data_IF_037400156606
#
_entry.id   IF_037400156606
#
_cell.length_a   1.000
_cell.length_b   1.000
_cell.length_c   1.000
_cell.angle_alpha   90.00
_cell.angle_beta   90.00
_cell.angle_gamma   90.00
#
_symmetry.space_group_name_H-M   'P 1'
#
loop_
_entity.id
_entity.type
_entity.pdbx_description
1 polymer ?
#
# COMPACT_ATOMS: atom_id res chain seq x y z
N UNK A 1 -42.10 -13.94 43.89
CA UNK A 1 -40.52 -15.32 43.25
C UNK A 1 -41.12 -15.93 42.73
N UNK A 2 -40.41 -15.95 40.52
CA UNK A 2 -40.04 -17.32 40.33
C UNK A 2 -39.89 -17.01 39.29
N UNK A 3 -38.45 -17.15 39.32
CA UNK A 3 -37.60 -16.86 38.01
C UNK A 3 -37.39 -17.34 36.76
N UNK A 4 -37.88 -16.41 35.49
CA UNK A 4 -38.16 -16.64 34.32
C UNK A 4 -36.37 -16.78 33.52
N UNK A 5 -35.76 -18.24 33.67
CA UNK A 5 -34.60 -18.37 32.67
C UNK A 5 -34.57 -18.73 31.81
N UNK A 6 -34.01 -17.94 30.73
CA UNK A 6 -34.06 -17.87 29.74
C UNK A 6 -32.51 -18.44 29.09
N UNK A 7 -32.16 -19.59 28.77
CA UNK A 7 -31.18 -20.64 28.58
C UNK A 7 -30.46 -19.30 26.95
N UNK A 8 -29.37 -18.82 27.63
CA UNK A 8 -28.17 -18.90 26.98
C UNK A 8 -28.44 -19.63 25.55
N UNK A 9 -28.17 -17.99 24.69
CA UNK A 9 -27.26 -18.14 23.19
C UNK A 9 -26.64 -18.99 23.09
N UNK A 10 -26.81 -19.81 21.87
CA UNK A 10 -25.97 -20.28 20.74
C UNK A 10 -25.49 -19.48 19.55
N UNK A 11 -24.99 -18.29 19.69
CA UNK A 11 -24.53 -17.64 18.92
C UNK A 11 -23.01 -17.85 18.39
N UNK A 12 -22.84 -18.78 17.47
CA UNK A 12 -21.45 -18.91 16.74
C UNK A 12 -21.14 -18.02 15.94
N UNK A 13 -20.20 -17.01 16.86
CA UNK A 13 -19.92 -15.85 16.12
C UNK A 13 -18.71 -16.14 15.31
N UNK A 14 -18.86 -16.32 13.97
CA UNK A 14 -17.94 -16.74 12.65
C UNK A 14 -17.14 -15.33 12.99
N UNK A 15 -15.99 -15.38 13.33
CA UNK A 15 -14.87 -14.80 13.49
C UNK A 15 -14.35 -14.72 12.37
N UNK A 16 -13.99 -14.14 11.17
CA UNK A 16 -13.32 -14.48 9.98
C UNK A 16 -14.12 -13.97 8.58
N UNK A 17 -14.41 -12.43 8.82
CA UNK A 17 -14.24 -11.33 7.37
C UNK A 17 -12.97 -10.51 7.50
N UNK A 18 -11.52 -10.93 7.52
CA UNK A 18 -10.76 -10.43 7.31
C UNK A 18 -11.44 -9.43 6.13
N UNK A 19 -11.32 -7.47 6.39
CA UNK A 19 -11.51 -6.86 5.70
C UNK A 19 -9.92 -6.53 4.69
N UNK A 20 -10.08 -7.81 4.02
CA UNK A 20 -9.02 -7.56 2.74
C UNK A 20 -9.15 -6.30 1.96
N UNK A 21 -8.33 -5.66 2.18
CA UNK A 21 -7.18 -4.39 1.47
C UNK A 21 -8.45 -4.02 0.56
N UNK A 22 -9.29 -3.33 0.97
CA UNK A 22 -9.85 -1.96 -0.28
C UNK A 22 -8.44 -1.16 -1.35
N UNK A 23 -8.77 -1.84 -2.81
CA UNK A 23 -7.71 -1.46 -3.61
C UNK A 23 -5.52 -1.53 -2.91
N UNK A 24 -5.37 -2.38 -2.63
CA UNK A 24 -3.73 -2.55 -3.53
C UNK A 24 -4.13 -2.19 -4.84
N UNK A 25 -2.96 -1.00 -5.53
CA UNK A 25 -3.02 -0.60 -6.92
C UNK A 25 -2.48 -1.53 -7.36
N UNK A 26 -3.42 -2.86 -7.97
CA UNK A 26 -3.34 -3.52 -8.54
C UNK A 26 -2.10 -3.63 -9.80
N UNK A 27 -0.73 -3.28 -9.78
CA UNK A 27 -0.06 -2.78 -11.07
C UNK A 27 -0.21 -4.54 -11.66
N UNK A 28 -0.56 -4.24 -13.13
CA UNK A 28 -0.86 -5.29 -13.91
C UNK A 28 0.75 -4.75 -14.77
N UNK A 29 2.22 -4.73 -14.16
CA UNK A 29 3.10 -5.76 -14.59
C UNK A 29 3.75 -7.14 -14.52
N UNK A 30 3.84 -7.55 -15.61
CA UNK A 30 4.31 -8.69 -15.95
C UNK A 30 5.54 -9.14 -15.50
N UNK A 31 6.16 -8.25 -14.96
CA UNK A 31 7.93 -8.55 -14.36
C UNK A 31 8.05 -7.67 -13.66
N UNK A 32 8.88 -7.76 -12.05
CA UNK A 32 9.79 -6.99 -11.05
C UNK A 32 10.64 -5.66 -11.90
N UNK A 33 11.17 -6.41 -13.01
CA UNK A 33 11.65 -4.69 -14.23
C UNK A 33 10.78 -3.74 -14.71
N UNK A 34 9.23 -4.04 -15.08
CA UNK A 34 8.08 -3.27 -15.02
C UNK A 34 7.68 -2.52 -13.76
N UNK A 35 7.53 -3.31 -12.87
CA UNK A 35 7.42 -2.04 -11.53
C UNK A 35 8.41 -1.61 -10.94
N UNK A 36 9.67 -2.27 -11.32
CA UNK A 36 10.96 -1.03 -10.78
C UNK A 36 11.04 0.07 -11.69
N UNK A 37 10.54 0.01 -12.86
CA UNK A 37 10.95 1.13 -14.00
C UNK A 37 9.44 2.23 -13.57
N UNK A 38 8.60 1.56 -13.51
CA UNK A 38 7.39 2.43 -12.89
C UNK A 38 7.71 3.04 -12.12
N UNK A 39 8.21 2.66 -10.86
CA UNK A 39 8.37 3.19 -9.47
C UNK A 39 9.19 4.75 -9.50
N UNK A 40 10.64 4.00 -10.40
CA UNK A 40 11.31 5.15 -10.48
C UNK A 40 10.89 6.69 -11.44
N UNK A 41 10.28 5.90 -12.27
CA UNK A 41 9.52 6.84 -12.95
C UNK A 41 8.46 8.11 -12.37
N UNK A 42 7.62 7.51 -11.98
CA UNK A 42 6.77 7.93 -10.67
C UNK A 42 7.04 8.95 -9.28
N UNK A 43 8.30 8.23 -9.08
CA UNK A 43 8.97 9.43 -8.10
C UNK A 43 9.83 10.65 -8.69
N UNK A 44 10.31 10.58 -9.86
CA UNK A 44 10.63 11.71 -10.79
C UNK A 44 9.37 12.87 -11.29
N UNK A 45 8.40 12.01 -11.85
CA UNK A 45 7.01 12.70 -12.24
C UNK A 45 6.72 13.50 -10.43
N UNK A 46 6.43 12.94 -9.58
CA UNK A 46 6.42 13.65 -7.91
C UNK A 46 6.98 13.96 -7.61
N UNK A 47 8.71 14.27 -8.14
CA UNK A 47 9.80 15.41 -7.78
C UNK A 47 9.70 16.60 -8.00
N UNK A 48 9.35 16.49 -9.83
CA UNK A 48 8.96 17.26 -10.54
C UNK A 48 7.87 18.28 -10.10
N UNK A 49 6.85 17.24 -9.93
CA UNK A 49 5.86 18.34 -9.52
C UNK A 49 5.56 19.38 -8.02
N UNK A 50 6.48 18.61 -6.96
CA UNK A 50 6.76 19.42 -6.03
C UNK A 50 7.86 20.62 -6.31
N UNK A 51 8.53 20.24 -7.50
CA UNK A 51 9.32 21.72 -7.83
C UNK A 51 8.80 22.53 -8.26
N UNK A 52 7.14 22.42 -8.71
CA UNK A 52 5.99 23.72 -9.20
C UNK A 52 5.48 24.08 -8.59
N UNK A 53 5.28 23.02 -6.65
CA UNK A 53 4.47 24.15 -5.79
C UNK A 53 5.25 25.00 -5.47
N UNK A 54 4.42 26.02 -4.42
CA UNK A 54 4.83 27.13 -3.32
C UNK A 54 4.50 26.65 -1.90
N UNK A 55 5.30 26.88 -1.17
CA UNK A 55 5.04 26.52 0.33
C UNK A 55 3.85 27.27 0.83
N UNK A 56 3.72 28.57 0.27
CA UNK A 56 2.44 29.42 1.14
C UNK A 56 0.99 28.95 -0.01
N UNK A 57 1.18 28.81 -0.91
CA UNK A 57 -0.33 28.23 -1.39
C UNK A 57 -0.51 26.70 -1.36
N UNK A 58 0.53 25.38 -1.35
CA UNK A 58 0.50 23.95 -1.68
C UNK A 58 0.74 23.24 -0.69
N UNK A 59 0.88 24.22 0.72
CA UNK A 59 1.41 23.46 2.15
C UNK A 59 0.51 21.63 2.05
N UNK A 60 -1.03 21.52 1.52
CA UNK A 60 -1.33 20.46 1.58
C UNK A 60 -1.02 19.16 0.66
N UNK A 61 -1.27 19.89 -0.29
CA UNK A 61 -0.49 19.17 -1.73
C UNK A 61 0.70 19.17 -1.91
N UNK A 62 1.69 20.03 -1.36
CA UNK A 62 2.96 19.11 -0.88
C UNK A 62 3.42 18.28 -0.05
N UNK A 63 2.52 18.02 1.15
CA UNK A 63 2.50 16.92 1.96
C UNK A 63 1.86 15.70 1.51
N UNK A 64 0.94 16.04 0.81
CA UNK A 64 0.61 14.85 -0.28
C UNK A 64 1.28 14.06 -1.09
N UNK A 65 2.04 15.11 -1.99
CA UNK A 65 3.31 14.60 -3.00
C UNK A 65 4.44 14.10 -2.22
N UNK A 66 4.73 14.51 -1.23
CA UNK A 66 5.29 13.99 -0.02
C UNK A 66 5.50 12.52 0.46
N UNK A 67 4.17 12.23 0.67
CA UNK A 67 3.39 11.01 1.02
C UNK A 67 3.57 9.60 0.27
N UNK A 68 3.70 10.31 -1.21
CA UNK A 68 3.28 9.41 -2.40
C UNK A 68 4.47 9.01 -2.90
N UNK A 69 5.39 10.35 -2.71
CA UNK A 69 7.17 9.92 -2.73
C UNK A 69 7.53 8.56 -1.95
N UNK A 70 7.41 8.66 -1.06
CA UNK A 70 7.43 7.66 0.63
C UNK A 70 6.90 6.37 0.11
N UNK A 71 5.77 6.81 -0.40
CA UNK A 71 5.20 5.00 -0.38
C UNK A 71 5.92 4.40 -1.82
N UNK A 72 6.11 4.79 -2.57
CA UNK A 72 6.66 4.48 -3.77
C UNK A 72 8.09 4.39 -3.90
N UNK A 73 8.83 5.02 -2.77
CA UNK A 73 10.39 4.22 -2.26
C UNK A 73 10.24 2.99 -1.81
N UNK A 74 9.81 3.05 -0.46
CA UNK A 74 8.96 1.61 -0.37
C UNK A 74 8.89 0.50 -1.36
N UNK A 75 7.48 0.91 -2.09
CA UNK A 75 7.36 -0.22 -2.89
C UNK A 75 8.59 -0.62 -3.95
N UNK A 76 9.33 0.57 -4.07
CA UNK A 76 11.00 0.08 -5.13
C UNK A 76 11.62 -0.58 -4.35
N UNK A 77 11.60 -0.23 -2.71
CA UNK A 77 12.61 -1.19 -2.28
C UNK A 77 12.31 -2.76 -1.92
N UNK A 78 10.56 -3.06 -1.51
CA UNK A 78 10.80 -4.35 -1.34
C UNK A 78 10.36 -5.17 -2.90
N UNK A 79 10.49 -4.50 -4.25
CA UNK A 79 10.79 -4.68 -5.98
C UNK A 79 12.05 -5.28 -5.74
N UNK A 80 13.37 -4.57 -5.40
CA UNK A 80 14.12 -4.54 -5.33
C UNK A 80 14.92 -5.85 -4.58
N UNK A 81 14.16 -5.79 -3.32
CA UNK A 81 14.44 -7.30 -2.46
C UNK A 81 14.32 -8.13 -2.89
N UNK A 82 13.01 -8.25 -3.80
CA UNK A 82 12.12 -9.57 -4.12
C UNK A 82 12.84 -9.91 -5.65
N UNK A 83 13.48 -9.26 -6.36
CA UNK A 83 14.37 -9.04 -7.53
C UNK A 83 15.89 -9.96 -7.02
N UNK A 84 16.42 -9.40 -5.86
CA UNK A 84 17.56 -10.37 -5.40
C UNK A 84 17.30 -11.28 -5.04
N UNK A 85 16.03 -11.72 -4.21
CA UNK A 85 15.48 -13.05 -3.69
C UNK A 85 15.10 -13.95 -4.81
N UNK A 86 14.83 -13.29 -5.96
CA UNK A 86 14.76 -14.02 -7.30
C UNK A 86 15.43 -14.88 -8.05
N UNK A 87 17.06 -13.63 -8.23
CA UNK A 87 18.32 -14.29 -8.46
C UNK A 87 19.02 -15.49 -7.82
N UNK A 88 18.96 -15.35 -6.77
CA UNK A 88 19.70 -16.33 -5.53
C UNK A 88 18.73 -17.64 -5.49
N UNK A 89 17.42 -17.56 -5.94
CA UNK A 89 16.54 -19.03 -5.94
C UNK A 89 16.91 -19.55 -7.56
N UNK A 90 17.97 -18.93 -8.63
CA UNK A 90 18.19 -19.56 -10.00
C UNK A 90 20.13 -19.64 -9.60
N UNK A 91 20.30 -19.64 -8.72
CA UNK A 91 21.96 -20.38 -8.90
C UNK A 91 22.00 -21.02 -8.31
#
# INVERSE_FOLDING_TARGET
>A
MKHLSANKKNIKSATGQESKKAFEPEIFADSLEVMESYCMQKIVLLQSSLEKLTIADNTREIISVCQQIKKERNLLLQIIEKKNQARKNIC
#
